data_IF_311119109017
#
_entry.id   IF_311119109017
#
_cell.length_a   1.000
_cell.length_b   1.000
_cell.length_c   1.000
_cell.angle_alpha   90.00
_cell.angle_beta   90.00
_cell.angle_gamma   90.00
#
_symmetry.space_group_name_H-M   'P 1'
#
loop_
_entity.id
_entity.type
_entity.pdbx_description
1 polymer ?
#
# COMPACT_ATOMS: atom_id res chain seq x y z
N UNK A 1 6.97 43.91 -63.47
CA UNK A 1 5.79 43.48 -62.60
C UNK A 1 5.80 42.55 -61.57
N UNK A 2 5.75 41.20 -62.51
CA UNK A 2 6.25 39.91 -62.21
C UNK A 2 7.19 39.44 -60.71
N UNK A 3 8.59 40.27 -60.48
CA UNK A 3 9.70 39.70 -59.72
C UNK A 3 9.14 40.57 -58.52
N UNK A 4 8.50 41.19 -58.40
CA UNK A 4 8.21 41.85 -57.14
C UNK A 4 7.12 41.01 -56.29
N UNK A 5 6.30 40.85 -56.66
CA UNK A 5 5.07 39.38 -56.28
C UNK A 5 5.74 38.31 -55.59
N UNK A 6 6.96 37.51 -56.04
CA UNK A 6 7.41 36.30 -55.99
C UNK A 6 8.78 36.95 -54.46
N UNK A 7 8.99 38.15 -54.56
CA UNK A 7 9.76 38.38 -53.00
C UNK A 7 8.66 38.68 -52.04
N UNK A 8 8.04 39.41 -52.42
CA UNK A 8 7.18 39.82 -51.41
C UNK A 8 6.18 37.93 -50.50
N UNK A 9 5.93 37.61 -51.49
CA UNK A 9 5.62 36.44 -50.89
C UNK A 9 6.60 35.15 -50.23
N UNK A 10 7.72 35.57 -50.76
CA UNK A 10 8.95 34.83 -50.03
C UNK A 10 9.35 35.30 -48.60
N UNK A 11 9.23 36.65 -48.71
CA UNK A 11 9.84 37.81 -47.00
C UNK A 11 8.43 36.69 -46.19
N UNK A 12 6.72 37.08 -46.46
CA UNK A 12 5.75 36.57 -45.88
C UNK A 12 6.28 35.23 -45.37
N UNK A 13 6.30 34.45 -46.57
CA UNK A 13 6.31 32.63 -45.97
C UNK A 13 7.45 32.92 -44.73
N UNK A 14 8.71 33.34 -45.08
CA UNK A 14 9.80 32.86 -44.37
C UNK A 14 9.50 33.88 -42.78
N UNK A 15 8.52 34.95 -42.42
CA UNK A 15 8.34 35.53 -41.44
C UNK A 15 7.22 34.48 -41.05
N UNK A 16 6.44 34.20 -40.96
CA UNK A 16 5.61 33.08 -40.60
C UNK A 16 5.95 31.67 -39.95
N UNK A 17 6.91 31.21 -41.12
CA UNK A 17 7.80 29.65 -40.48
C UNK A 17 8.97 30.30 -39.45
N UNK A 18 9.03 31.42 -39.57
CA UNK A 18 9.76 32.25 -37.92
C UNK A 18 9.02 32.69 -37.22
N UNK A 19 7.53 33.08 -37.10
CA UNK A 19 7.02 32.92 -36.05
C UNK A 19 5.97 31.60 -35.36
N UNK A 20 6.41 30.01 -36.26
CA UNK A 20 5.71 29.58 -35.62
C UNK A 20 6.89 28.65 -35.16
N UNK A 21 8.51 28.93 -35.48
CA UNK A 21 9.65 28.27 -34.51
C UNK A 21 9.36 28.99 -33.62
N UNK A 22 8.97 30.22 -33.30
CA UNK A 22 9.11 30.94 -32.05
C UNK A 22 8.41 30.45 -31.12
N UNK A 23 6.83 30.37 -31.52
CA UNK A 23 5.65 29.79 -30.79
C UNK A 23 6.38 28.47 -30.34
N UNK A 24 6.61 27.85 -30.96
CA UNK A 24 7.30 26.22 -30.76
C UNK A 24 8.57 26.03 -29.69
N UNK A 25 8.99 27.09 -29.92
CA UNK A 25 9.88 27.38 -28.64
C UNK A 25 9.55 27.80 -27.72
N UNK A 26 8.84 28.67 -27.26
CA UNK A 26 8.36 29.40 -26.15
C UNK A 26 7.18 28.78 -25.66
N UNK A 27 6.17 27.82 -26.20
CA UNK A 27 5.25 26.56 -26.26
C UNK A 27 6.60 25.33 -25.52
N UNK A 28 7.08 25.07 -26.02
CA UNK A 28 8.27 24.06 -25.19
C UNK A 28 8.97 24.43 -24.02
N UNK A 29 8.98 25.75 -23.79
CA UNK A 29 9.45 26.19 -22.57
C UNK A 29 8.51 26.30 -21.47
N UNK A 30 7.41 26.02 -21.59
CA UNK A 30 6.58 25.91 -20.57
C UNK A 30 6.01 24.53 -19.62
N UNK A 31 6.23 23.41 -20.76
CA UNK A 31 5.79 22.53 -20.14
C UNK A 31 6.97 21.40 -19.86
N UNK A 32 8.12 21.82 -19.36
CA UNK A 32 9.30 21.02 -19.11
C UNK A 32 9.48 21.98 -17.47
N UNK A 33 7.95 21.59 -16.72
CA UNK A 33 8.04 21.89 -15.38
C UNK A 33 9.36 20.81 -14.70
N UNK A 34 10.20 22.04 -14.63
CA UNK A 34 11.42 21.75 -13.36
C UNK A 34 10.62 21.63 -12.40
N UNK A 35 10.82 20.25 -11.95
CA UNK A 35 9.83 19.85 -10.66
C UNK A 35 11.29 20.42 -9.76
N UNK A 36 11.02 21.80 -9.21
CA UNK A 36 11.76 21.95 -7.71
C UNK A 36 11.40 21.09 -6.82
N UNK A 37 12.24 20.05 -6.58
CA UNK A 37 11.84 18.71 -5.54
C UNK A 37 12.34 19.75 -4.46
N UNK A 38 11.08 20.48 -3.75
CA UNK A 38 11.23 21.44 -2.22
C UNK A 38 12.69 20.37 -1.46
N UNK A 39 13.83 21.36 -1.17
CA UNK A 39 14.65 20.45 0.10
C UNK A 39 13.87 20.43 0.91
N UNK A 40 13.59 19.46 1.61
CA UNK A 40 13.15 19.31 3.35
C UNK A 40 14.48 19.54 4.23
N UNK A 41 13.99 19.57 5.01
CA UNK A 41 14.79 19.85 6.96
C UNK A 41 14.74 19.01 7.68
N UNK A 42 15.98 18.62 8.55
CA UNK A 42 15.41 17.92 9.88
C UNK A 42 14.46 18.77 11.01
N UNK A 43 13.70 18.05 11.13
CA UNK A 43 13.09 19.00 12.58
C UNK A 43 11.79 19.70 11.89
N UNK A 44 11.71 19.45 10.20
CA UNK A 44 10.67 20.04 9.59
C UNK A 44 9.32 19.46 9.95
N UNK A 45 7.63 20.63 10.28
CA UNK A 45 6.78 20.67 10.21
C UNK A 45 6.02 20.39 9.07
N UNK A 46 5.61 19.15 8.79
CA UNK A 46 5.07 19.09 7.12
C UNK A 46 3.22 18.25 8.01
N UNK A 47 2.68 18.71 6.99
CA UNK A 47 1.02 18.14 7.06
C UNK A 47 1.10 16.65 6.38
N UNK A 48 0.45 15.85 6.64
CA UNK A 48 -0.20 14.27 6.20
C UNK A 48 -1.07 14.72 4.86
N UNK A 49 -1.48 14.27 3.56
CA UNK A 49 -2.42 14.86 2.84
C UNK A 49 -3.36 13.29 2.62
N UNK A 50 -2.56 12.00 2.56
CA UNK A 50 -3.08 10.95 2.16
C UNK A 50 -2.06 9.82 2.63
N UNK A 51 -2.67 7.86 2.89
CA UNK A 51 -2.11 7.33 3.17
C UNK A 51 -2.09 6.45 1.85
N UNK A 52 -0.93 6.19 1.60
CA UNK A 52 -0.63 4.98 0.39
C UNK A 52 -0.96 3.31 1.16
N UNK A 53 0.02 3.17 2.46
CA UNK A 53 -0.03 1.74 3.10
C UNK A 53 0.55 1.71 4.09
N UNK A 54 0.79 1.06 4.93
CA UNK A 54 1.51 0.76 6.39
C UNK A 54 2.26 2.20 6.94
N UNK A 55 3.37 2.07 5.92
CA UNK A 55 4.63 2.72 5.95
C UNK A 55 4.89 4.00 5.05
N UNK A 56 3.93 4.34 4.29
CA UNK A 56 4.25 5.16 2.85
C UNK A 56 3.45 6.41 3.22
N UNK A 57 3.07 7.56 3.06
CA UNK A 57 2.50 8.52 3.31
C UNK A 57 2.36 9.34 1.92
N UNK A 58 1.44 10.56 1.82
CA UNK A 58 2.00 11.68 0.85
C UNK A 58 1.58 12.70 1.50
N UNK A 59 2.39 14.10 1.62
CA UNK A 59 2.05 15.18 1.97
C UNK A 59 1.74 15.92 1.24
N UNK A 60 0.98 17.29 1.78
CA UNK A 60 0.14 18.25 1.13
C UNK A 60 1.14 19.09 0.09
N UNK A 61 2.28 18.85 -0.32
CA UNK A 61 3.17 19.10 -1.11
C UNK A 61 3.34 17.88 -2.39
N UNK A 62 2.62 16.72 -2.25
CA UNK A 62 2.38 15.39 -3.33
C UNK A 62 3.80 14.81 -3.32
N UNK A 63 4.69 14.61 -1.89
CA UNK A 63 5.90 14.69 -1.47
C UNK A 63 5.59 13.11 -1.17
N UNK A 64 6.12 11.70 -1.76
CA UNK A 64 6.13 10.33 -0.69
C UNK A 64 6.91 10.42 -0.26
N UNK A 65 6.98 10.22 1.18
CA UNK A 65 7.42 9.55 2.58
C UNK A 65 7.40 8.21 2.51
N UNK A 66 8.44 7.44 2.75
CA UNK A 66 8.56 6.08 3.18
C UNK A 66 9.24 6.01 4.56
N UNK A 67 8.47 5.34 5.39
CA UNK A 67 8.83 5.50 6.83
C UNK A 67 10.17 4.97 7.20
N UNK A 68 11.16 5.27 7.74
CA UNK A 68 12.70 5.30 7.70
C UNK A 68 12.61 3.77 8.64
N UNK A 69 13.51 2.80 8.48
CA UNK A 69 13.06 2.01 9.64
C UNK A 69 12.04 0.88 10.05
N UNK A 70 11.27 1.26 9.28
CA UNK A 70 9.74 0.70 9.44
C UNK A 70 8.68 -0.15 8.20
N UNK A 71 8.51 -1.26 8.31
CA UNK A 71 8.61 -2.10 7.24
C UNK A 71 7.57 -3.11 7.75
N UNK A 72 6.36 -2.51 6.74
CA UNK A 72 5.03 -3.06 7.07
C UNK A 72 4.93 -4.12 6.11
N UNK A 73 3.24 -5.14 6.23
CA UNK A 73 3.12 -6.30 5.26
C UNK A 73 2.63 -5.48 3.85
N UNK A 74 2.68 -5.83 2.39
CA UNK A 74 2.25 -4.56 1.59
C UNK A 74 0.99 -4.96 1.36
N UNK A 75 0.57 -3.78 0.37
CA UNK A 75 -0.79 -3.77 0.24
C UNK A 75 -0.87 -3.96 -1.29
N UNK A 76 -0.50 -5.02 -1.97
CA UNK A 76 -0.52 -5.28 -3.52
C UNK A 76 -2.17 -5.12 -3.93
N UNK A 77 -2.52 -3.65 -4.26
CA UNK A 77 -3.83 -3.54 -4.88
C UNK A 77 -3.97 -4.02 -6.20
N UNK A 78 -3.42 -4.60 -6.86
CA UNK A 78 -3.86 -5.22 -8.45
C UNK A 78 -3.11 -6.35 -8.65
N UNK A 79 -2.26 -6.75 -8.23
CA UNK A 79 -1.42 -8.11 -8.55
C UNK A 79 -1.23 -9.29 -7.91
N UNK A 80 -1.77 -9.02 -6.62
CA UNK A 80 -1.81 -10.23 -5.70
C UNK A 80 -2.85 -9.70 -4.43
N UNK A 81 -3.11 -10.83 -3.64
CA UNK A 81 -3.89 -10.41 -2.49
C UNK A 81 -2.87 -10.21 -1.08
N UNK A 82 -3.58 -9.10 -0.55
CA UNK A 82 -2.80 -8.12 0.40
C UNK A 82 -2.30 -9.12 1.58
N UNK A 83 -0.98 -8.58 2.04
CA UNK A 83 -0.29 -9.79 2.92
C UNK A 83 -1.12 -9.62 4.34
N UNK A 84 -1.05 -10.05 5.13
CA UNK A 84 -1.51 -10.53 6.28
C UNK A 84 -1.20 -9.16 7.08
N UNK A 85 -1.73 -8.44 7.69
CA UNK A 85 -2.06 -7.10 8.75
C UNK A 85 -2.05 -5.71 7.65
N UNK A 86 -2.05 -6.27 6.08
CA UNK A 86 -1.45 -5.01 5.64
C UNK A 86 -2.38 -3.76 5.88
N UNK A 87 -3.97 -4.47 5.74
CA UNK A 87 -4.59 -3.35 5.40
C UNK A 87 -4.86 -3.09 7.09
N UNK A 88 -4.70 -3.64 8.09
CA UNK A 88 -4.78 -2.82 9.20
C UNK A 88 -3.61 -2.06 9.76
N UNK A 89 -2.49 -2.17 9.43
CA UNK A 89 -1.34 -1.67 9.16
C UNK A 89 -1.63 -0.94 8.89
N UNK A 90 -1.75 0.19 7.45
CA UNK A 90 -2.72 0.95 6.75
C UNK A 90 -3.38 1.79 7.13
N UNK A 91 -4.64 0.94 7.59
CA UNK A 91 -6.15 1.93 8.35
C UNK A 91 -4.98 2.67 9.68
N UNK A 92 -3.97 2.22 10.60
CA UNK A 92 -3.81 2.20 11.81
C UNK A 92 -2.76 3.59 11.74
N UNK A 93 -1.68 3.56 10.71
CA UNK A 93 -1.24 4.67 10.13
C UNK A 93 -1.90 5.75 9.38
N UNK A 94 -3.25 5.46 9.27
CA UNK A 94 -4.46 6.92 8.75
C UNK A 94 -4.74 7.22 9.79
N UNK A 95 -5.10 6.37 10.99
CA UNK A 95 -5.48 6.88 12.36
C UNK A 95 -4.69 7.73 13.14
N UNK A 96 -3.42 7.66 13.05
CA UNK A 96 -1.90 8.02 13.49
C UNK A 96 -1.77 9.52 12.45
N UNK A 97 -1.85 9.71 11.35
CA UNK A 97 -1.40 10.47 10.54
C UNK A 97 -2.12 11.24 10.01
N UNK A 98 -3.23 10.87 9.55
CA UNK A 98 -3.94 11.29 8.04
C UNK A 98 -4.74 12.72 8.75
N UNK A 99 -4.13 13.83 7.96
CA UNK A 99 -4.75 14.97 8.16
C UNK A 99 -4.09 15.71 9.30
N UNK A 100 -2.65 15.34 9.38
CA UNK A 100 -2.21 15.96 11.08
C UNK A 100 -1.14 16.41 10.41
N UNK A 101 -0.07 17.20 11.23
CA UNK A 101 0.62 17.65 11.47
C UNK A 101 1.91 17.26 12.22
N UNK A 102 3.12 16.38 11.45
CA UNK A 102 3.63 15.77 11.65
C UNK A 102 5.23 16.89 11.32
N UNK A 103 6.83 16.27 12.83
CA UNK A 103 7.70 16.54 12.59
C UNK A 103 8.61 15.35 11.92
N UNK A 104 9.28 16.07 10.54
CA UNK A 104 10.39 14.91 9.56
C UNK A 104 11.43 15.38 11.18
N UNK A 105 11.77 13.20 10.65
CA UNK A 105 13.42 13.32 11.02
C UNK A 105 14.06 12.96 9.61
N UNK A 106 14.98 13.00 9.28
CA UNK A 106 15.70 13.09 8.33
C UNK A 106 17.43 11.95 8.50
N UNK A 107 17.27 11.29 7.81
CA UNK A 107 18.91 10.28 7.63
C UNK A 107 19.67 11.44 7.93
N UNK A 108 21.05 11.09 8.62
CA UNK A 108 22.33 11.70 8.60
C UNK A 108 22.63 11.83 7.14
N UNK A 109 23.56 12.96 7.26
CA UNK A 109 23.69 13.47 5.71
C UNK A 109 24.73 12.79 5.04
N UNK A 110 25.08 11.85 5.48
CA UNK A 110 25.83 10.25 5.33
C UNK A 110 25.15 9.50 4.68
N UNK A 111 23.99 9.66 4.34
CA UNK A 111 22.97 8.48 4.06
C UNK A 111 21.54 9.23 3.03
N UNK A 112 21.26 8.67 2.07
CA UNK A 112 20.51 9.41 1.05
C UNK A 112 19.29 9.59 1.87
N UNK A 113 18.44 10.74 1.37
CA UNK A 113 17.18 11.38 1.78
C UNK A 113 16.34 10.48 1.24
N UNK A 114 16.50 10.59 -0.05
CA UNK A 114 15.82 9.40 -1.30
C UNK A 114 15.63 8.21 -1.71
N UNK A 115 14.82 7.73 -1.52
CA UNK A 115 15.28 5.73 -2.26
C UNK A 115 15.27 6.07 -3.53
N UNK A 116 15.66 4.92 -4.48
CA UNK A 116 15.40 4.94 -5.43
C UNK A 116 13.98 4.76 -6.45
N UNK A 117 12.97 5.24 -5.80
CA UNK A 117 11.75 5.13 -6.14
C UNK A 117 11.27 7.09 -6.08
N UNK A 118 12.54 7.31 -4.85
CA UNK A 118 12.49 9.26 -5.40
C UNK A 118 11.23 9.78 -3.91
N UNK A 119 11.14 8.35 -3.33
CA UNK A 119 10.38 8.92 -1.89
C UNK A 119 11.75 9.26 -0.90
N UNK A 120 10.99 10.24 -0.23
CA UNK A 120 11.36 11.00 1.00
C UNK A 120 11.82 9.65 2.09
N UNK A 121 12.72 9.43 2.67
CA UNK A 121 13.10 8.32 3.13
C UNK A 121 12.98 9.52 4.96
N UNK A 122 12.40 9.40 6.11
CA UNK A 122 12.39 9.95 6.82
C UNK A 122 11.55 9.41 7.99
N UNK A 123 11.70 9.63 9.42
CA UNK A 123 10.99 9.25 10.68
C UNK A 123 9.84 10.26 11.01
N UNK A 124 8.75 10.02 10.93
CA UNK A 124 7.70 10.60 11.07
C UNK A 124 7.35 10.60 12.53
N UNK A 125 7.01 12.09 13.28
CA UNK A 125 7.28 12.01 15.05
C UNK A 125 6.06 12.99 15.49
N UNK A 126 5.19 12.40 15.84
CA UNK A 126 3.53 13.31 16.24
C UNK A 126 4.17 13.35 17.38
N UNK A 127 3.66 14.98 17.86
CA UNK A 127 3.91 15.69 19.11
C UNK A 127 2.94 14.92 19.56
N UNK A 128 3.04 14.67 20.76
CA UNK A 128 2.20 14.08 21.92
C UNK A 128 2.11 16.03 23.14
N UNK A 129 0.67 16.19 23.42
CA UNK A 129 0.93 17.34 24.31
C UNK A 129 1.56 16.93 25.96
N UNK A 130 2.31 17.85 26.16
CA UNK A 130 2.59 17.95 27.57
C UNK A 130 4.18 16.88 27.46
N UNK A 131 4.64 16.64 28.68
CA UNK A 131 5.87 15.54 29.05
C UNK A 131 6.66 14.92 28.27
N UNK A 132 5.04 14.30 27.92
CA UNK A 132 5.60 13.04 26.83
C UNK A 132 6.59 12.70 25.81
N UNK A 133 6.65 14.23 25.21
CA UNK A 133 7.33 14.38 23.63
C UNK A 133 6.97 13.83 22.91
N UNK A 134 7.68 13.61 21.77
CA UNK A 134 7.45 13.38 19.99
C UNK A 134 7.61 11.94 20.03
N UNK A 135 6.37 11.14 19.38
CA UNK A 135 6.76 9.64 19.39
C UNK A 135 6.65 9.65 17.59
N UNK A 136 7.59 8.69 18.15
CA UNK A 136 7.97 8.08 16.12
C UNK A 136 6.64 6.63 16.00
N UNK A 137 6.34 8.02 14.65
CA UNK A 137 4.89 6.61 14.31
C UNK A 137 5.94 5.30 13.63
N UNK A 138 6.73 5.57 12.98
CA UNK A 138 7.01 4.00 12.61
C UNK A 138 7.40 2.86 13.56
N UNK A 139 8.22 3.38 14.85
CA UNK A 139 8.38 2.60 16.39
C UNK A 139 7.21 2.12 16.96
N UNK A 140 6.34 3.32 16.83
CA UNK A 140 4.43 2.74 17.30
C UNK A 140 4.09 1.84 16.45
N UNK A 141 3.92 1.58 15.17
CA UNK A 141 3.64 0.36 14.62
C UNK A 141 4.21 -1.00 14.84
N UNK A 142 5.77 -0.63 14.65
CA UNK A 142 6.55 -1.87 14.98
C UNK A 142 5.98 -2.26 16.36
N UNK A 143 5.76 -1.80 17.74
CA UNK A 143 5.44 -1.71 19.06
C UNK A 143 4.07 -2.14 18.93
N UNK A 144 3.21 -1.95 17.97
CA UNK A 144 2.02 -2.41 18.03
C UNK A 144 2.25 -4.07 17.30
N UNK A 145 3.11 -4.55 16.55
CA UNK A 145 3.47 -5.81 15.80
C UNK A 145 2.43 -5.63 14.62
N UNK A 146 2.73 -4.40 13.82
CA UNK A 146 1.98 -3.94 12.61
C UNK A 146 3.28 -4.10 11.42
N UNK A 147 4.19 -3.91 12.36
CA UNK A 147 5.50 -3.57 10.96
C UNK A 147 6.96 -4.29 11.90
N UNK A 148 7.58 -4.76 10.90
CA UNK A 148 9.35 -4.67 11.31
C UNK A 148 10.11 -3.70 11.25
N UNK A 149 10.85 -3.93 12.07
CA UNK A 149 12.02 -3.45 12.50
C UNK A 149 13.10 -3.62 10.88
N UNK A 150 13.06 -2.24 10.24
CA UNK A 150 14.11 -2.93 9.36
C UNK A 150 15.04 -2.03 9.22
N UNK A 151 16.69 -2.07 9.41
CA UNK A 151 17.82 -1.64 9.74
C UNK A 151 18.54 -1.68 8.99
N UNK A 152 18.20 -1.63 7.57
CA UNK A 152 19.36 -1.85 6.12
C UNK A 152 20.03 -0.49 6.36
N UNK A 153 19.24 0.83 6.58
CA UNK A 153 19.47 2.25 6.76
C UNK A 153 19.47 2.59 8.29
N UNK A 154 19.60 2.04 8.97
CA UNK A 154 19.17 2.62 10.37
C UNK A 154 20.32 2.33 11.47
N UNK A 155 20.96 3.07 12.14
CA UNK A 155 21.98 2.45 12.91
C UNK A 155 22.03 3.35 14.43
N UNK A 156 22.94 2.97 15.16
CA UNK A 156 23.40 3.52 16.22
C UNK A 156 22.28 3.75 17.27
N UNK A 157 21.40 4.73 17.98
CA UNK A 157 20.55 4.47 19.43
C UNK A 157 19.29 4.21 18.75
N UNK A 158 18.49 4.87 17.43
CA UNK A 158 17.19 4.71 16.92
C UNK A 158 17.29 3.15 16.37
N UNK A 159 18.33 2.32 15.89
CA UNK A 159 18.36 0.66 15.62
C UNK A 159 17.82 0.46 16.92
N UNK A 160 18.57 0.54 18.68
CA UNK A 160 18.62 0.33 19.22
C UNK A 160 17.08 -0.05 19.38
N UNK A 161 16.10 1.34 19.63
CA UNK A 161 14.74 1.45 19.84
C UNK A 161 13.82 0.88 19.44
N UNK A 162 14.08 0.60 17.57
CA UNK A 162 13.46 -0.22 16.69
C UNK A 162 13.23 -1.66 17.10
N UNK A 163 14.63 -1.70 17.73
CA UNK A 163 14.74 -3.50 17.98
C UNK A 163 14.08 -4.06 19.16
N UNK A 164 14.37 -2.97 20.09
CA UNK A 164 13.51 -3.50 21.47
C UNK A 164 11.68 -3.27 21.16
N UNK A 165 11.25 -1.92 20.47
CA UNK A 165 9.90 -2.04 19.95
C UNK A 165 9.54 -3.20 19.12
N UNK A 166 10.21 -4.06 18.78
CA UNK A 166 10.15 -5.27 17.89
C UNK A 166 10.11 -6.37 18.80
N UNK A 167 10.95 -6.71 19.81
CA UNK A 167 11.32 -7.65 20.52
C UNK A 167 10.14 -7.86 21.54
N UNK A 168 9.49 -6.77 22.13
CA UNK A 168 8.70 -6.31 22.93
C UNK A 168 7.00 -6.53 22.03
N UNK A 169 6.76 -6.45 21.23
CA UNK A 169 6.02 -6.66 20.31
C UNK A 169 5.83 -8.55 20.20
N UNK A 170 7.03 -8.97 19.90
CA UNK A 170 6.85 -10.52 19.68
C UNK A 170 6.87 -11.04 20.84
N UNK A 171 7.84 -10.67 22.06
CA UNK A 171 7.29 -11.07 23.26
C UNK A 171 5.87 -11.17 23.92
N UNK A 172 4.78 -10.28 23.80
CA UNK A 172 3.83 -9.94 23.58
C UNK A 172 2.59 -10.02 23.09
N UNK A 173 3.57 -10.71 21.53
CA UNK A 173 2.47 -11.78 21.16
C UNK A 173 1.60 -11.06 19.85
N UNK A 174 2.04 -9.32 20.03
CA UNK A 174 1.00 -8.64 19.28
C UNK A 174 0.88 -8.36 17.52
N UNK A 175 -0.03 -8.22 17.22
CA UNK A 175 -0.16 -8.15 15.59
C UNK A 175 0.23 -9.11 14.85
N UNK A 176 1.09 -9.18 13.47
CA UNK A 176 1.92 -10.14 13.23
C UNK A 176 2.58 -11.26 14.16
N UNK A 177 2.66 -10.92 14.93
CA UNK A 177 3.52 -11.84 16.25
C UNK A 177 2.68 -12.86 16.46
N UNK A 178 1.53 -12.34 17.04
CA UNK A 178 0.69 -13.34 17.69
C UNK A 178 0.22 -14.56 17.12
N UNK A 179 -0.16 -15.67 18.06
CA UNK A 179 0.16 -16.75 17.75
C UNK A 179 -1.55 -17.17 17.59
N UNK A 180 -2.29 -17.23 16.60
CA UNK A 180 -3.24 -17.31 16.79
C UNK A 180 -3.38 -19.28 15.54
N UNK A 181 -2.43 -19.50 15.58
CA UNK A 181 -1.98 -20.76 15.08
C UNK A 181 -2.50 -21.78 16.14
N UNK A 182 -2.62 -21.29 17.44
CA UNK A 182 -2.43 -22.52 18.48
C UNK A 182 -4.06 -22.69 18.91
N UNK A 183 -4.54 -23.37 18.55
CA UNK A 183 -6.16 -24.36 19.19
C UNK A 183 -6.39 -24.98 18.07
N UNK A 184 -7.79 -25.55 18.32
CA UNK A 184 -8.70 -26.15 17.33
C UNK A 184 -9.66 -25.35 17.44
N UNK A 185 -10.18 -24.36 16.11
CA UNK A 185 -11.19 -24.12 15.82
C UNK A 185 -12.62 -24.81 16.09
N UNK A 186 -13.62 -24.44 16.31
CA UNK A 186 -14.77 -25.84 16.73
C UNK A 186 -15.43 -26.30 16.02
N UNK A 187 -15.40 -25.73 14.27
CA UNK A 187 -15.45 -25.98 13.19
C UNK A 187 -14.35 -26.02 12.21
N UNK A 188 -12.89 -26.16 13.02
CA UNK A 188 -11.95 -26.42 12.04
C UNK A 188 -11.59 -25.79 11.16
N UNK A 189 -10.78 -25.87 10.00
CA UNK A 189 -10.36 -24.77 8.84
C UNK A 189 -10.84 -25.75 7.56
N UNK A 190 -10.53 -24.77 6.56
CA UNK A 190 -10.88 -25.81 4.81
C UNK A 190 -9.76 -24.73 4.03
N UNK A 191 -9.69 -25.47 3.11
CA UNK A 191 -8.66 -25.18 2.10
C UNK A 191 -9.06 -25.90 0.86
N UNK A 192 -9.16 -24.96 -0.58
CA UNK A 192 -9.28 -26.03 -1.75
C UNK A 192 -7.64 -26.99 -2.34
N UNK A 193 -7.70 -28.04 -2.50
CA UNK A 193 -6.48 -28.60 -2.94
C UNK A 193 -5.82 -27.86 -4.20
N UNK A 194 -6.55 -26.89 -4.69
CA UNK A 194 -6.20 -26.03 -5.66
C UNK A 194 -5.34 -24.69 -5.40
N UNK A 195 -6.01 -24.11 -4.40
CA UNK A 195 -6.35 -22.81 -3.69
C UNK A 195 -4.90 -22.47 -3.07
N UNK A 196 -4.53 -21.50 -2.63
CA UNK A 196 -3.05 -20.95 -2.08
C UNK A 196 -3.86 -20.47 -0.61
N UNK A 197 -4.78 -20.30 0.02
CA UNK A 197 -5.61 -19.95 0.88
C UNK A 197 -6.05 -20.97 2.05
N UNK A 198 -6.06 -20.71 3.45
CA UNK A 198 -6.50 -21.55 4.19
C UNK A 198 -7.88 -20.48 4.55
N UNK A 199 -9.15 -21.03 5.43
CA UNK A 199 -10.24 -20.39 5.38
C UNK A 199 -10.73 -21.08 6.83
N UNK A 200 -12.15 -19.94 7.37
CA UNK A 200 -12.80 -20.80 8.33
C UNK A 200 -13.79 -21.51 7.64
N UNK A 201 -14.85 -22.58 7.64
CA UNK A 201 -15.76 -22.65 7.46
C UNK A 201 -16.90 -22.18 6.62
N UNK A 202 -17.07 -21.17 7.59
CA UNK A 202 -18.21 -19.62 7.11
C UNK A 202 -18.13 -18.95 6.36
N UNK A 203 -16.75 -19.18 5.62
CA UNK A 203 -16.02 -17.82 4.81
C UNK A 203 -16.52 -17.88 3.18
N UNK A 204 -17.24 -16.81 2.93
CA UNK A 204 -17.66 -16.15 1.42
C UNK A 204 -16.97 -17.22 0.20
N UNK A 205 -15.50 -17.04 0.20
CA UNK A 205 -14.81 -17.94 -0.08
C UNK A 205 -14.50 -19.33 -0.23
N UNK A 206 -14.48 -19.85 1.20
CA UNK A 206 -14.83 -21.31 1.31
C UNK A 206 -16.05 -22.20 0.98
N UNK A 207 -17.18 -21.01 1.09
CA UNK A 207 -18.38 -21.84 0.15
C UNK A 207 -18.20 -21.56 -1.38
N UNK A 208 -17.04 -21.07 -1.70
CA UNK A 208 -16.97 -21.57 -3.71
C UNK A 208 -16.19 -22.91 -3.63
N UNK A 209 -15.42 -23.68 -2.86
CA UNK A 209 -14.73 -24.41 -2.60
C UNK A 209 -15.69 -25.74 -3.21
N UNK A 210 -15.44 -26.57 -4.21
CA UNK A 210 -16.34 -27.50 -4.88
C UNK A 210 -15.71 -28.54 -3.83
N UNK A 211 -16.91 -29.67 -3.57
CA UNK A 211 -16.73 -30.75 -2.56
C UNK A 211 -15.57 -31.32 -3.02
N UNK A 212 -14.99 -31.96 -4.93
CA UNK A 212 -13.80 -32.43 -4.60
C UNK A 212 -12.67 -32.02 -4.71
N UNK A 213 -12.31 -31.23 -3.92
CA UNK A 213 -11.35 -29.83 -4.27
C UNK A 213 -10.99 -29.46 -2.31
N UNK A 214 -12.24 -29.93 -1.65
CA UNK A 214 -12.55 -29.03 -0.16
C UNK A 214 -11.37 -30.18 0.54
N UNK A 215 -10.10 -29.64 1.46
CA UNK A 215 -9.91 -29.96 2.24
C UNK A 215 -10.05 -29.64 3.71
N UNK A 216 -9.96 -30.16 4.52
CA UNK A 216 -10.40 -29.92 6.14
C UNK A 216 -9.04 -30.09 7.06
N UNK A 217 -8.60 -29.28 8.45
CA UNK A 217 -8.01 -29.15 8.69
C UNK A 217 -9.00 -28.65 10.03
N UNK A 218 -8.12 -30.22 11.42
CA UNK A 218 -8.66 -29.29 12.50
C UNK A 218 -7.91 -28.47 13.51
N UNK A 219 -6.63 -27.56 12.95
CA UNK A 219 -6.07 -26.72 13.58
C UNK A 219 -5.82 -25.68 12.30
N UNK A 220 -5.12 -24.32 12.44
CA UNK A 220 -4.34 -24.00 11.46
C UNK A 220 -3.34 -23.60 11.21
N UNK A 221 -2.59 -24.54 11.80
CA UNK A 221 -0.89 -24.63 12.13
C UNK A 221 -1.04 -26.17 10.74
N UNK A 222 -1.84 -26.87 11.17
CA UNK A 222 -1.95 -28.35 10.46
C UNK A 222 -1.95 -27.50 9.14
N UNK A 223 -2.79 -26.98 9.07
CA UNK A 223 -3.49 -25.67 7.72
C UNK A 223 -2.37 -25.09 6.64
N UNK A 224 -1.45 -24.58 7.86
CA UNK A 224 -0.62 -23.53 7.29
C UNK A 224 0.72 -24.63 6.90
N UNK A 225 0.91 -25.70 7.57
CA UNK A 225 2.10 -26.40 7.08
C UNK A 225 2.01 -26.96 5.78
N UNK A 226 0.84 -26.99 5.05
CA UNK A 226 0.42 -27.29 3.58
C UNK A 226 1.41 -26.09 2.77
N UNK A 227 2.20 -25.38 2.97
CA UNK A 227 2.41 -24.18 2.41
C UNK A 227 1.20 -23.70 1.70
N UNK A 228 -0.14 -23.44 2.49
CA UNK A 228 -0.92 -22.11 2.29
C UNK A 228 -0.46 -21.08 2.74
N UNK A 229 -1.11 -20.01 2.80
CA UNK A 229 -1.20 -18.51 3.89
C UNK A 229 -2.68 -18.72 4.24
N UNK A 230 -2.98 -17.64 4.87
CA UNK A 230 -4.23 -17.80 5.82
C UNK A 230 -4.69 -16.64 4.56
N UNK A 231 -6.60 -16.43 4.93
CA UNK A 231 -7.78 -15.61 3.97
C UNK A 231 -7.41 -14.39 4.51
N UNK A 232 -7.28 -13.54 3.93
CA UNK A 232 -7.56 -11.99 4.37
C UNK A 232 -9.19 -11.69 4.71
N UNK A 233 -9.43 -11.99 4.69
CA UNK A 233 -11.37 -11.72 4.62
C UNK A 233 -11.65 -12.24 5.72
N UNK A 234 -11.19 -13.81 6.73
CA UNK A 234 -12.32 -14.66 7.88
C UNK A 234 -10.49 -15.10 8.58
N UNK A 235 -9.46 -15.19 7.97
CA UNK A 235 -8.24 -15.14 9.38
C UNK A 235 -7.45 -13.69 9.46
N UNK A 236 -8.03 -12.93 8.84
CA UNK A 236 -7.24 -11.35 9.24
C UNK A 236 -8.36 -11.61 11.08
N UNK A 237 -8.02 -10.76 12.22
CA UNK A 237 -8.55 -10.80 13.17
C UNK A 237 -9.75 -10.61 13.93
N UNK A 238 -10.36 -11.16 14.25
CA UNK A 238 -11.84 -10.28 15.28
C UNK A 238 -11.79 -9.09 15.55
N UNK A 239 -11.95 -8.29 15.04
CA UNK A 239 -11.94 -6.71 14.72
C UNK A 239 -12.23 -5.87 14.00
N UNK A 240 -12.52 -6.39 12.57
CA UNK A 240 -13.72 -5.89 11.26
C UNK A 240 -14.58 -6.81 10.93
N UNK A 241 -15.60 -6.68 11.59
CA UNK A 241 -16.82 -7.41 11.15
C UNK A 241 -17.41 -6.18 9.70
N UNK A 242 -17.29 -5.90 8.84
CA UNK A 242 -18.18 -5.96 7.64
C UNK A 242 -18.16 -6.95 6.86
N UNK A 243 -18.85 -7.88 6.25
CA UNK A 243 -18.89 -8.86 5.21
C UNK A 243 -19.05 -7.68 4.03
N UNK A 244 -17.91 -7.42 3.15
CA UNK A 244 -17.90 -7.13 1.74
C UNK A 244 -19.03 -7.85 1.02
N UNK A 245 -20.20 -7.08 0.79
CA UNK A 245 -20.95 -7.75 -0.33
C UNK A 245 -20.50 -8.71 -1.03
N UNK A 246 -21.61 -9.54 -1.29
CA UNK A 246 -20.68 -11.18 -2.14
C UNK A 246 -20.80 -10.53 -3.26
N UNK A 247 -19.76 -10.85 -3.80
CA UNK A 247 -19.62 -10.39 -5.74
C UNK A 247 -20.79 -10.58 -6.20
N UNK A 248 -22.03 -10.00 -7.31
CA UNK A 248 -23.11 -10.70 -7.47
C UNK A 248 -23.09 -11.89 -8.29
N UNK A 249 -23.59 -12.74 -7.92
CA UNK A 249 -24.22 -14.06 -8.69
C UNK A 249 -23.41 -14.20 -10.20
N UNK A 250 -23.08 -14.85 -9.98
CA UNK A 250 -22.63 -15.11 -12.30
C UNK A 250 -24.20 -15.32 -12.36
N UNK A 251 -25.18 -15.11 -13.71
CA UNK A 251 -26.15 -15.39 -14.06
C UNK A 251 -26.65 -16.63 -14.52
N UNK A 252 -27.35 -17.41 -13.97
CA UNK A 252 -27.65 -18.93 -14.24
C UNK A 252 -27.52 -18.84 -15.87
N UNK A 253 -26.62 -19.72 -16.36
CA UNK A 253 -26.80 -20.44 -17.87
C UNK A 253 -28.26 -20.37 -18.42
N UNK A 254 -29.21 -19.84 -18.67
CA UNK A 254 -30.79 -20.19 -18.73
C UNK A 254 -30.35 -21.31 -19.87
N UNK A 255 -30.94 -22.72 -19.30
CA UNK A 255 -31.67 -23.75 -19.69
C UNK A 255 -32.09 -23.22 -21.38
N UNK A 256 -31.55 -23.84 -22.48
CA UNK A 256 -32.06 -23.63 -23.68
C UNK A 256 -33.48 -24.21 -23.82
N UNK A 257 -34.67 -23.25 -24.47
CA UNK A 257 -35.90 -23.51 -24.33
C UNK A 257 -35.97 -24.38 -25.99
N UNK A 258 -36.20 -26.06 -25.99
CA UNK A 258 -36.40 -26.63 -26.66
C UNK A 258 -37.51 -25.53 -27.42
N UNK A 259 -37.68 -25.83 -28.47
CA UNK A 259 -38.42 -25.56 -30.17
C UNK A 259 -39.70 -26.73 -30.24
N UNK A 260 -40.45 -26.52 -30.40
CA UNK A 260 -41.75 -27.63 -30.53
C UNK A 260 -41.60 -28.02 -32.67
N UNK A 261 -41.38 -29.21 -32.21
CA UNK A 261 -40.85 -29.88 -33.86
C UNK A 261 -42.32 -30.03 -34.39
N UNK A 262 -42.15 -29.70 -35.42
CA UNK A 262 -43.53 -29.90 -36.37
C UNK A 262 -43.45 -31.16 -36.84
N UNK A 263 -44.54 -32.16 -36.73
CA UNK A 263 -45.04 -33.27 -37.45
C UNK A 263 -46.08 -33.04 -38.73
N UNK A 264 -45.79 -34.34 -39.76
CA UNK A 264 -45.92 -34.07 -40.66
C UNK A 264 -47.22 -33.54 -41.69
#
# INVERSE_FOLDING_TARGET
MMRYWQRTAVVAALAAVAGLAAGFLLWGREGAGVCFRRAYRDGEHVRVASIIDGDTVVLDDGMHVRYRGCDTPEVYRFVRDPERFAEVASARNHDLVHGTSVTLRLPPATSPALDAHGRLLADLRLERGGDAGAVSVGETLIGEGLARANLQDVRGPEAGRLREAEAKARAAKLGMWGDDTKGPHPDGFVASRKGKCVHRPDCVYAARISPANLMRFNTLEAALATGRTRCPTCLLEEGRAAPRKAPPEKPEARAGADGPKAAP
#
